data_IF_695153506976
#
_entry.id   IF_695153506976
#
_cell.length_a   1.000
_cell.length_b   1.000
_cell.length_c   1.000
_cell.angle_alpha   90.00
_cell.angle_beta   90.00
_cell.angle_gamma   90.00
#
_symmetry.space_group_name_H-M   'P 1'
#
loop_
_entity.id
_entity.type
_entity.pdbx_description
1 polymer ?
#
# COMPACT_ATOMS: atom_id res chain seq x y z
N UNK A 1 2.16 5.63 22.24
CA UNK A 1 0.99 4.67 21.61
C UNK A 1 1.11 4.31 20.36
N UNK A 2 1.08 3.75 19.90
CA UNK A 2 1.70 2.90 18.87
C UNK A 2 0.34 2.88 17.89
N UNK A 3 0.34 3.10 16.97
CA UNK A 3 -0.75 2.92 15.94
C UNK A 3 -1.66 1.61 15.55
N UNK A 4 -0.24 0.26 16.20
CA UNK A 4 -0.76 -1.13 16.27
C UNK A 4 -1.81 -1.70 17.19
N UNK A 5 -1.76 -0.41 18.55
CA UNK A 5 -2.95 -1.24 19.63
C UNK A 5 -4.22 -0.73 19.26
N UNK A 6 -4.55 -0.35 17.77
CA UNK A 6 -6.08 0.07 16.90
C UNK A 6 -6.25 -1.44 16.19
N UNK A 7 -5.68 -1.95 16.55
CA UNK A 7 -5.91 -3.76 15.88
C UNK A 7 -6.99 -4.00 16.20
N UNK A 8 -8.07 -4.58 14.59
CA UNK A 8 -9.35 -5.37 14.73
C UNK A 8 -8.64 -6.55 15.91
N UNK A 9 -9.85 -6.52 16.51
CA UNK A 9 -9.86 -8.17 17.27
C UNK A 9 -9.56 -9.43 16.68
N UNK A 10 -8.99 -10.41 16.65
CA UNK A 10 -8.15 -11.70 16.41
C UNK A 10 -9.18 -11.78 14.75
N UNK A 11 -10.70 -12.38 15.69
CA UNK A 11 -11.57 -13.18 14.83
C UNK A 11 -12.08 -12.34 13.71
N UNK A 12 -11.52 -10.78 13.91
CA UNK A 12 -12.00 -9.91 12.83
C UNK A 12 -11.17 -10.03 11.67
N UNK A 13 -9.58 -10.04 12.49
CA UNK A 13 -8.61 -9.89 11.71
C UNK A 13 -8.33 -11.75 10.65
N UNK A 14 -8.43 -12.50 11.29
CA UNK A 14 -8.67 -13.85 10.27
C UNK A 14 -9.85 -13.63 9.18
N UNK A 15 -10.97 -13.19 9.82
CA UNK A 15 -12.07 -12.87 8.77
C UNK A 15 -12.04 -12.07 7.27
N UNK A 16 -10.92 -10.81 8.07
CA UNK A 16 -10.89 -9.66 6.80
C UNK A 16 -9.14 -10.11 5.79
N UNK A 17 -8.44 -10.56 6.96
CA UNK A 17 -7.21 -10.78 6.15
C UNK A 17 -7.04 -12.01 5.70
N UNK A 18 -7.49 -13.46 5.96
CA UNK A 18 -6.54 -14.69 5.88
C UNK A 18 -6.17 -15.13 4.48
N UNK A 19 -6.85 -14.01 3.41
CA UNK A 19 -6.79 -14.39 2.28
C UNK A 19 -5.61 -13.27 1.64
N UNK A 20 -4.27 -13.07 1.32
CA UNK A 20 -4.03 -12.27 1.08
C UNK A 20 -3.70 -12.44 -0.81
N UNK A 21 -4.44 -11.98 -1.53
CA UNK A 21 -4.38 -11.85 -3.36
C UNK A 21 -3.33 -11.07 -3.65
N UNK A 22 -2.59 -10.30 -2.65
CA UNK A 22 -1.98 -8.80 -3.11
C UNK A 22 -1.09 -8.69 -4.61
N UNK A 23 -0.24 -10.29 -4.49
CA UNK A 23 0.78 -10.59 -5.33
C UNK A 23 -0.18 -11.16 -6.90
N UNK A 24 -1.51 -11.36 -7.08
CA UNK A 24 -2.24 -12.19 -7.59
C UNK A 24 -2.62 -10.32 -8.31
N UNK A 25 -3.06 -9.47 -7.77
CA UNK A 25 -3.82 -8.53 -8.42
C UNK A 25 -2.65 -7.51 -8.64
N UNK A 26 -1.63 -7.29 -8.14
CA UNK A 26 -0.64 -6.23 -8.75
C UNK A 26 0.58 -7.56 -9.54
N UNK A 27 0.64 -8.40 -10.13
CA UNK A 27 1.03 -9.29 -10.90
C UNK A 27 2.48 -9.17 -10.26
N UNK A 28 2.83 -9.19 -8.75
CA UNK A 28 4.03 -8.75 -8.28
C UNK A 28 4.96 -7.29 -8.60
N UNK A 29 4.28 -6.41 -9.34
CA UNK A 29 4.75 -5.32 -9.60
C UNK A 29 4.71 -4.20 -8.57
N UNK A 30 5.39 -3.20 -7.96
CA UNK A 30 5.29 -2.38 -7.17
C UNK A 30 4.70 -0.78 -7.73
N UNK A 31 4.06 -1.08 -8.84
CA UNK A 31 3.16 -0.21 -9.76
C UNK A 31 2.57 -0.47 -11.16
N UNK A 32 2.10 0.14 -11.34
CA UNK A 32 0.78 -0.41 -12.61
C UNK A 32 -0.31 0.11 -12.68
N UNK A 33 -0.85 -0.81 -13.30
CA UNK A 33 -2.61 -1.00 -13.44
C UNK A 33 -3.24 -1.81 -12.93
N UNK A 34 -3.95 -2.00 -12.33
CA UNK A 34 -4.76 -3.22 -11.69
C UNK A 34 -6.30 -3.17 -12.12
N UNK A 35 -6.57 -3.99 -12.71
CA UNK A 35 -8.36 -4.04 -12.95
C UNK A 35 -8.99 -4.65 -12.25
N UNK A 36 -9.83 -3.07 -12.35
CA UNK A 36 -11.15 -3.62 -11.00
C UNK A 36 -12.37 -3.39 -11.24
N UNK A 37 -13.22 -4.20 -11.51
CA UNK A 37 -14.76 -4.37 -12.22
C UNK A 37 -14.22 -3.70 -13.51
N UNK A 38 -13.57 -3.48 -14.43
CA UNK A 38 -13.69 -3.13 -15.49
C UNK A 38 -12.92 -2.16 -15.91
N UNK A 39 -12.24 -1.70 -14.52
CA UNK A 39 -11.73 0.00 -14.46
C UNK A 39 -10.27 -0.37 -14.50
N UNK A 40 -8.92 0.22 -15.36
CA UNK A 40 -7.85 0.64 -14.98
C UNK A 40 -7.49 1.26 -13.42
N UNK A 41 -7.19 1.11 -12.84
CA UNK A 41 -7.10 1.70 -11.43
C UNK A 41 -5.26 1.77 -11.48
N UNK A 42 -4.35 2.65 -11.46
CA UNK A 42 -3.28 2.90 -11.18
C UNK A 42 -3.18 2.85 -9.80
N UNK A 43 -2.31 2.34 -9.54
CA UNK A 43 -1.70 2.11 -8.03
C UNK A 43 0.34 1.94 -8.18
N UNK A 44 0.67 2.33 -7.08
CA UNK A 44 2.14 2.28 -6.27
C UNK A 44 2.54 1.81 -4.76
N UNK A 45 3.09 1.01 -4.74
CA UNK A 45 3.07 0.43 -3.52
C UNK A 45 4.46 1.66 -2.82
N UNK A 46 3.93 1.86 -1.42
CA UNK A 46 5.09 2.45 -0.50
C UNK A 46 5.19 1.04 0.69
N UNK A 47 6.89 0.97 0.36
CA UNK A 47 7.22 0.07 1.37
C UNK A 47 7.55 1.08 2.89
N UNK A 48 6.89 0.23 3.87
CA UNK A 48 6.32 0.70 5.09
C UNK A 48 7.41 0.69 6.36
N UNK A 49 8.16 0.66 5.68
CA UNK A 49 9.92 0.26 6.51
C UNK A 49 9.89 1.18 7.97
N UNK A 50 9.90 1.10 9.70
CA UNK A 50 10.61 2.03 10.30
C UNK A 50 11.32 3.58 10.10
N UNK A 51 12.26 2.82 9.34
CA UNK A 51 13.09 4.09 9.45
C UNK A 51 12.79 5.50 8.09
N UNK A 52 12.03 5.20 7.57
CA UNK A 52 10.83 6.32 6.70
C UNK A 52 9.68 6.60 7.68
N UNK A 53 9.26 5.50 8.27
CA UNK A 53 8.07 6.07 9.03
C UNK A 53 7.58 6.49 10.49
N UNK A 54 8.69 6.19 11.30
CA UNK A 54 9.16 6.27 12.46
C UNK A 54 8.78 7.97 12.53
N UNK A 55 9.81 8.54 11.66
CA UNK A 55 10.14 9.63 11.47
C UNK A 55 9.08 10.37 10.43
N UNK A 56 8.70 11.29 11.10
CA UNK A 56 7.55 12.00 10.41
C UNK A 56 8.21 13.22 9.12
N UNK A 57 9.45 13.64 9.58
CA UNK A 57 9.91 14.19 8.52
C UNK A 57 11.30 13.70 7.07
N UNK A 58 10.92 12.33 7.71
CA UNK A 58 10.96 11.66 5.91
C UNK A 58 10.13 10.75 5.57
N UNK A 59 8.81 10.36 6.44
CA UNK A 59 7.98 9.84 5.45
C UNK A 59 6.98 10.94 4.57
N UNK A 60 7.16 12.17 4.64
CA UNK A 60 7.04 13.07 3.62
C UNK A 60 7.51 12.92 2.43
N UNK A 61 9.31 13.33 2.24
CA UNK A 61 9.57 12.96 0.99
C UNK A 61 9.58 11.11 0.34
N UNK A 62 9.78 10.47 1.35
CA UNK A 62 9.56 9.13 1.09
C UNK A 62 7.74 8.70 0.24
N UNK A 63 6.94 9.14 0.70
CA UNK A 63 5.52 9.32 -0.11
C UNK A 63 5.38 10.33 -1.38
N UNK A 64 6.66 11.35 -1.47
CA UNK A 64 6.37 12.28 -2.62
C UNK A 64 6.97 11.67 -3.98
N UNK A 65 8.16 10.61 -3.36
CA UNK A 65 8.24 9.95 -4.63
C UNK A 65 7.25 8.90 -4.88
N UNK A 66 6.81 7.98 -4.09
CA UNK A 66 6.05 7.32 -4.30
C UNK A 66 4.53 7.52 -5.19
N UNK A 67 3.96 9.12 -5.18
CA UNK A 67 3.28 10.10 -5.79
C UNK A 67 3.89 10.41 -7.08
N UNK A 68 5.24 10.61 -7.34
CA UNK A 68 5.62 10.59 -8.48
C UNK A 68 5.57 9.73 -9.49
N UNK A 69 5.61 8.53 -8.79
CA UNK A 69 5.53 6.95 -9.30
C UNK A 69 4.41 7.10 -10.00
N UNK A 70 2.99 7.17 -9.00
CA UNK A 70 1.73 6.94 -9.56
C UNK A 70 1.32 8.08 -10.42
N UNK A 71 1.68 9.30 -10.33
CA UNK A 71 1.50 10.37 -11.71
C UNK A 71 1.97 9.90 -12.98
N UNK A 72 3.29 9.31 -12.60
CA UNK A 72 3.78 8.65 -14.56
C UNK A 72 3.21 7.37 -14.89
N UNK A 73 2.01 6.59 -13.70
CA UNK A 73 1.32 5.11 -14.66
C UNK A 73 0.34 5.97 -15.02
N UNK A 74 0.10 6.97 -15.25
CA UNK A 74 -1.64 7.52 -15.84
C UNK A 74 -1.90 7.97 -16.97
N UNK A 75 -0.50 7.98 -17.94
CA UNK A 75 0.25 7.99 -19.16
C UNK A 75 -0.04 7.31 -20.54
#
# INVERSE_FOLDING_TARGET
HSVLYHSLPDDKMEFYYKVNDWEKLSGGKDQGLIEIKGHRVPFAVFDNMPEKTDDPAKLGPALDEVFARLAKTKS
#
